data_IF_328046399958
#
_entry.id   IF_328046399958
#
_cell.length_a   1.000
_cell.length_b   1.000
_cell.length_c   1.000
_cell.angle_alpha   90.00
_cell.angle_beta   90.00
_cell.angle_gamma   90.00
#
_symmetry.space_group_name_H-M   'P 1'
#
loop_
_entity.id
_entity.type
_entity.pdbx_description
1 polymer ?
#
# COMPACT_ATOMS: atom_id res chain seq x y z
N UNK A 1 -44.23 1.43 -0.81
CA UNK A 1 -44.65 1.43 0.31
C UNK A 1 -43.25 1.66 1.37
N UNK A 2 -43.94 2.03 2.57
CA UNK A 2 -42.93 2.32 3.67
C UNK A 2 -43.62 1.28 5.11
N UNK A 3 -42.47 1.27 5.75
CA UNK A 3 -42.79 0.22 7.00
C UNK A 3 -41.28 -0.42 7.04
N UNK A 4 -41.20 -0.99 8.47
CA UNK A 4 -40.05 -1.58 8.88
C UNK A 4 -39.73 -2.64 8.21
N UNK A 5 -38.27 -3.05 8.11
CA UNK A 5 -37.67 -4.11 7.59
C UNK A 5 -38.21 -5.59 8.49
N UNK A 6 -38.23 -6.41 8.01
CA UNK A 6 -38.64 -7.63 8.25
C UNK A 6 -37.38 -8.20 9.23
N UNK A 7 -35.94 -8.09 8.27
CA UNK A 7 -34.66 -8.26 8.69
C UNK A 7 -33.86 -7.91 10.00
N UNK A 8 -35.08 -6.97 10.32
CA UNK A 8 -34.64 -5.76 11.60
C UNK A 8 -35.71 -6.35 13.19
N UNK A 9 -36.86 -6.47 12.66
CA UNK A 9 -37.95 -6.68 13.24
C UNK A 9 -38.07 -8.35 13.76
N UNK A 10 -37.60 -9.16 12.77
CA UNK A 10 -38.45 -10.82 13.02
C UNK A 10 -39.60 -11.00 12.78
N UNK A 11 -40.47 -10.02 12.13
CA UNK A 11 -41.91 -10.25 12.39
C UNK A 11 -42.49 -10.42 11.04
N UNK A 12 -42.83 -11.63 10.75
CA UNK A 12 -43.12 -12.10 8.98
C UNK A 12 -44.11 -10.93 8.43
N UNK A 13 -45.34 -10.34 8.79
CA UNK A 13 -45.88 -9.10 8.22
C UNK A 13 -45.40 -7.77 7.76
N UNK A 14 -43.72 -7.80 8.28
CA UNK A 14 -43.14 -6.12 8.01
C UNK A 14 -42.63 -6.71 6.89
N UNK A 15 -41.87 -5.25 6.14
CA UNK A 15 -41.13 -5.69 4.55
C UNK A 15 -40.28 -6.17 4.38
N UNK A 16 -39.99 -7.18 3.59
CA UNK A 16 -38.85 -8.10 3.14
C UNK A 16 -38.41 -6.91 1.96
N UNK A 17 -36.89 -7.10 1.96
CA UNK A 17 -36.30 -6.39 0.82
C UNK A 17 -36.23 -7.52 -0.03
N UNK A 18 -37.12 -6.99 -1.19
CA UNK A 18 -36.72 -8.05 -2.48
C UNK A 18 -36.31 -8.01 -3.92
N UNK A 19 -35.89 -8.26 -4.44
CA UNK A 19 -35.28 -8.19 -5.79
C UNK A 19 -36.07 -9.58 -6.59
N UNK A 20 -36.93 -9.04 -7.79
CA UNK A 20 -37.71 -10.32 -8.83
C UNK A 20 -37.46 -9.15 -9.82
N UNK A 21 -37.44 -10.37 -11.13
CA UNK A 21 -37.63 -10.08 -12.50
C UNK A 21 -39.43 -10.17 -12.88
N UNK A 22 -39.85 -9.29 -14.03
CA UNK A 22 -40.92 -9.89 -13.74
C UNK A 22 -40.93 -10.67 -15.59
N UNK A 23 -41.95 -11.30 -15.51
CA UNK A 23 -41.96 -12.64 -16.21
C UNK A 23 -41.71 -12.63 -17.23
N UNK A 24 -42.54 -11.38 -18.34
CA UNK A 24 -42.15 -10.70 -19.44
C UNK A 24 -41.80 -8.94 -19.37
N UNK A 25 -40.68 -8.67 -20.07
CA UNK A 25 -39.93 -7.51 -20.36
C UNK A 25 -41.14 -6.76 -20.77
N UNK A 26 -41.61 -5.07 -19.97
CA UNK A 26 -42.34 -4.01 -20.36
C UNK A 26 -41.64 -3.31 -21.01
N UNK A 27 -42.14 -2.63 -21.92
CA UNK A 27 -41.74 -1.10 -22.92
C UNK A 27 -42.73 0.06 -22.01
N UNK A 28 -41.86 0.54 -21.17
CA UNK A 28 -42.67 2.10 -20.85
C UNK A 28 -42.25 3.39 -21.04
N UNK A 29 -42.48 3.80 -21.57
CA UNK A 29 -42.25 5.47 -21.74
C UNK A 29 -40.68 5.51 -22.66
N UNK A 30 -40.46 4.41 -23.76
CA UNK A 30 -39.02 4.08 -24.26
C UNK A 30 -38.21 3.55 -23.54
N UNK A 31 -38.43 2.71 -22.48
CA UNK A 31 -37.27 2.31 -21.30
C UNK A 31 -38.02 0.80 -21.22
N UNK A 32 -37.45 0.03 -20.90
CA UNK A 32 -37.46 -1.78 -21.48
C UNK A 32 -37.23 -1.95 -19.37
N UNK A 33 -38.23 -2.29 -18.53
CA UNK A 33 -38.50 -2.74 -17.26
C UNK A 33 -38.51 -4.10 -17.54
N UNK A 34 -37.72 -4.66 -16.49
CA UNK A 34 -37.37 -6.24 -16.44
C UNK A 34 -37.02 -6.64 -15.34
N UNK A 35 -36.72 -5.55 -14.14
CA UNK A 35 -36.65 -6.08 -12.43
C UNK A 35 -37.31 -4.60 -12.00
N UNK A 36 -37.33 -5.35 -10.19
CA UNK A 36 -37.76 -4.54 -9.55
C UNK A 36 -37.15 -4.64 -7.92
N UNK A 37 -36.76 -3.68 -7.43
CA UNK A 37 -36.36 -3.91 -5.95
C UNK A 37 -37.31 -3.16 -5.22
N UNK A 38 -37.58 -3.25 -3.99
CA UNK A 38 -38.21 -2.68 -2.63
C UNK A 38 -37.42 -2.81 -1.68
N UNK A 39 -36.92 -1.81 -0.91
CA UNK A 39 -36.25 -1.98 0.35
C UNK A 39 -36.98 -0.90 0.90
N UNK A 40 -36.98 -1.57 2.92
CA UNK A 40 -37.34 -0.83 4.07
C UNK A 40 -36.44 0.28 3.91
N UNK A 41 -37.26 1.77 4.91
CA UNK A 41 -36.75 2.78 4.50
C UNK A 41 -36.10 3.15 5.99
N UNK A 42 -35.96 1.82 6.82
CA UNK A 42 -35.33 1.92 7.86
C UNK A 42 -33.83 1.04 7.72
N UNK A 43 -33.68 0.61 6.83
CA UNK A 43 -32.81 -0.64 6.03
C UNK A 43 -31.07 0.25 6.36
N UNK A 44 -30.06 -0.71 6.67
CA UNK A 44 -29.09 -0.68 7.13
C UNK A 44 -28.11 -0.54 6.05
N UNK A 45 -27.07 0.22 5.74
CA UNK A 45 -26.60 0.41 4.73
C UNK A 45 -25.83 -0.59 3.95
N UNK A 46 -25.43 -1.91 4.51
CA UNK A 46 -24.91 -2.56 4.30
C UNK A 46 -26.08 -3.87 3.68
N UNK A 47 -27.02 -3.47 3.71
CA UNK A 47 -28.47 -4.40 3.41
C UNK A 47 -29.04 -3.59 2.06
N UNK A 48 -28.60 -2.12 2.26
CA UNK A 48 -28.99 -1.45 0.82
C UNK A 48 -28.20 -1.47 -0.50
N UNK A 49 -26.49 -1.82 0.32
CA UNK A 49 -25.55 -1.70 -0.62
C UNK A 49 -25.54 -3.45 -1.26
N UNK A 50 -25.84 -4.13 -0.24
CA UNK A 50 -25.86 -5.72 -0.75
C UNK A 50 -27.15 -5.36 -1.92
N UNK A 51 -28.32 -4.91 -1.60
CA UNK A 51 -29.95 -5.17 -2.43
C UNK A 51 -29.71 -4.11 -4.12
N UNK A 52 -28.71 -3.16 -3.77
CA UNK A 52 -28.07 -2.15 -4.33
C UNK A 52 -26.91 -2.89 -5.59
N UNK A 53 -26.42 -3.52 -5.01
CA UNK A 53 -25.56 -4.89 -5.86
C UNK A 53 -26.23 -5.62 -6.77
N UNK A 54 -27.51 -6.13 -6.03
CA UNK A 54 -28.15 -6.80 -6.99
C UNK A 54 -29.27 -6.58 -8.27
N UNK A 55 -29.08 -5.07 -7.82
CA UNK A 55 -30.39 -4.25 -9.03
C UNK A 55 -29.18 -3.39 -9.98
N UNK A 56 -28.38 -2.71 -9.54
CA UNK A 56 -27.70 -1.60 -10.59
C UNK A 56 -26.51 -2.34 -10.72
N UNK A 57 -25.75 -3.31 -10.41
CA UNK A 57 -24.51 -3.99 -10.39
C UNK A 57 -24.65 -5.61 -11.01
N UNK A 58 -26.29 -5.88 -10.59
CA UNK A 58 -26.19 -7.79 -11.21
C UNK A 58 -26.39 -8.47 -10.47
N UNK A 59 -25.75 -8.21 -8.72
CA UNK A 59 -24.86 -9.47 -7.91
C UNK A 59 -26.04 -10.60 -8.08
N UNK A 60 -25.32 -11.96 -7.93
CA UNK A 60 -26.54 -13.05 -7.47
C UNK A 60 -26.69 -13.13 -6.01
N UNK A 61 -28.01 -13.73 -5.60
CA UNK A 61 -27.98 -13.87 -4.09
C UNK A 61 -27.33 -14.95 -3.29
N UNK A 62 -25.84 -14.75 -2.39
CA UNK A 62 -24.96 -15.48 -2.22
C UNK A 62 -25.63 -16.37 -0.94
N UNK A 63 -26.59 -16.99 -1.14
CA UNK A 63 -27.22 -18.34 -0.44
C UNK A 63 -26.84 -19.50 -2.11
N UNK A 64 -25.61 -19.77 -2.44
CA UNK A 64 -25.15 -20.83 -3.02
C UNK A 64 -24.06 -20.89 -3.30
N UNK A 65 -23.05 -22.50 -3.36
CA UNK A 65 -21.58 -22.51 -2.73
C UNK A 65 -20.65 -22.51 -3.10
N UNK A 66 -20.71 -22.02 -4.78
CA UNK A 66 -19.51 -22.47 -5.45
C UNK A 66 -18.94 -21.34 -6.34
N UNK A 67 -19.03 -19.99 -6.12
CA UNK A 67 -17.32 -19.44 -6.50
C UNK A 67 -17.90 -18.00 -7.07
N UNK A 68 -16.48 -17.37 -6.88
CA UNK A 68 -16.67 -15.70 -7.26
C UNK A 68 -16.35 -14.90 -8.52
N UNK A 69 -17.18 -13.61 -9.06
CA UNK A 69 -17.07 -13.58 -10.03
C UNK A 69 -16.25 -13.34 -11.37
N UNK A 70 -15.01 -14.05 -10.80
CA UNK A 70 -14.31 -14.48 -12.04
C UNK A 70 -14.69 -15.70 -12.29
N UNK A 71 -15.28 -16.66 -11.76
CA UNK A 71 -15.46 -18.09 -12.56
C UNK A 71 -17.05 -17.80 -13.58
N UNK A 72 -17.51 -16.57 -13.50
CA UNK A 72 -18.92 -16.30 -14.24
C UNK A 72 -19.20 -15.55 -15.65
N UNK A 73 -17.82 -14.78 -15.54
CA UNK A 73 -17.18 -14.14 -16.77
C UNK A 73 -17.59 -12.88 -17.21
N UNK A 74 -18.20 -12.47 -15.90
CA UNK A 74 -18.98 -10.36 -16.51
C UNK A 74 -17.79 -9.22 -16.34
N UNK A 75 -16.67 -9.37 -15.24
CA UNK A 75 -15.38 -8.78 -15.69
C UNK A 75 -14.39 -9.49 -15.84
N UNK A 76 -13.05 -9.25 -16.74
CA UNK A 76 -11.87 -9.51 -17.01
C UNK A 76 -11.28 -9.73 -14.95
N UNK A 77 -10.96 -10.35 -14.61
CA UNK A 77 -9.89 -10.24 -13.64
C UNK A 77 -8.19 -10.62 -14.11
N UNK A 78 -7.36 -9.25 -13.59
CA UNK A 78 -6.31 -9.31 -14.45
C UNK A 78 -5.30 -10.21 -13.00
N UNK A 79 -5.52 -11.47 -13.06
CA UNK A 79 -4.40 -11.71 -12.12
C UNK A 79 -2.44 -11.18 -11.69
N UNK A 80 -2.57 -10.47 -11.04
CA UNK A 80 -1.17 -9.87 -10.51
C UNK A 80 -0.87 -10.66 -9.88
N UNK A 81 0.73 -11.63 -9.74
CA UNK A 81 1.03 -12.42 -9.45
C UNK A 81 2.60 -12.25 -9.34
N UNK A 82 3.30 -10.94 -9.81
CA UNK A 82 4.55 -10.29 -10.04
C UNK A 82 4.77 -8.87 -9.88
N UNK A 83 5.43 -8.05 -9.22
CA UNK A 83 5.87 -6.84 -8.61
C UNK A 83 5.92 -6.08 -9.89
N UNK A 84 4.77 -4.77 -10.35
CA UNK A 84 4.77 -4.07 -11.70
C UNK A 84 4.52 -2.72 -11.33
N UNK A 85 4.27 -1.63 -12.42
CA UNK A 85 3.35 -0.88 -12.56
C UNK A 85 2.37 -1.87 -13.22
N UNK A 86 1.08 -1.10 -12.77
CA UNK A 86 -0.05 -1.28 -13.91
C UNK A 86 -1.22 -0.38 -13.91
N UNK A 87 -1.72 -0.54 -14.83
CA UNK A 87 -2.83 1.13 -15.33
C UNK A 87 -4.12 -0.03 -14.64
N UNK A 88 -4.83 0.82 -13.88
CA UNK A 88 -6.26 0.56 -13.58
C UNK A 88 -7.55 1.51 -14.04
N UNK A 89 -8.14 0.83 -15.68
CA UNK A 89 -8.85 1.66 -16.33
C UNK A 89 -9.87 1.90 -15.42
N UNK A 90 -11.57 3.03 -15.21
CA UNK A 90 -12.51 2.68 -15.12
C UNK A 90 -13.37 1.28 -14.89
N UNK A 91 -13.57 0.73 -13.73
CA UNK A 91 -14.56 -0.60 -14.25
C UNK A 91 -15.39 -0.67 -15.18
N UNK A 92 -16.77 0.41 -15.19
CA UNK A 92 -17.59 0.59 -16.01
C UNK A 92 -17.33 1.04 -17.59
N UNK A 93 -15.74 1.39 -18.20
CA UNK A 93 -15.80 1.47 -19.07
C UNK A 93 -14.83 0.16 -19.78
N UNK A 94 -13.75 -0.41 -18.86
CA UNK A 94 -13.24 -1.80 -19.48
C UNK A 94 -13.61 -2.68 -19.08
N UNK A 95 -14.48 -3.25 -17.98
CA UNK A 95 -15.24 -4.16 -17.22
C UNK A 95 -13.41 -5.01 -16.79
N UNK A 96 -12.81 -4.22 -16.55
CA UNK A 96 -11.36 -4.84 -15.86
C UNK A 96 -11.72 -4.59 -14.65
N UNK A 97 -11.26 -5.61 -13.60
CA UNK A 97 -10.33 -5.25 -12.31
C UNK A 97 -8.85 -6.00 -12.17
N UNK A 98 -7.89 -5.90 -11.09
CA UNK A 98 -7.15 -6.01 -10.78
C UNK A 98 -6.53 -7.26 -9.77
N UNK A 99 -6.30 -8.15 -9.81
CA UNK A 99 -6.60 -9.13 -8.29
C UNK A 99 -4.95 -9.69 -7.98
N UNK A 100 -4.57 -8.87 -6.82
CA UNK A 100 -3.23 -8.69 -5.93
C UNK A 100 -3.30 -9.39 -5.58
N UNK A 101 -2.80 -11.06 -5.54
CA UNK A 101 -2.25 -12.51 -4.98
C UNK A 101 -1.41 -12.03 -4.08
N UNK A 102 -2.02 -12.63 -2.55
CA UNK A 102 -1.32 -12.52 -1.44
C UNK A 102 0.20 -13.71 -1.93
N UNK A 103 1.85 -13.07 -1.56
CA UNK A 103 2.63 -13.40 -1.50
C UNK A 103 3.06 -14.40 -3.08
N UNK A 104 2.07 -13.35 -4.30
CA UNK A 104 1.77 -14.13 -5.52
C UNK A 104 1.61 -15.11 -5.61
N UNK A 105 0.89 -15.67 -4.70
CA UNK A 105 0.12 -17.44 -4.99
C UNK A 105 -1.13 -17.18 -5.39
N UNK A 106 -0.81 -18.06 -6.44
CA UNK A 106 -2.42 -18.02 -7.17
C UNK A 106 -2.97 -19.11 -6.86
N UNK A 107 -2.79 -19.57 -5.51
CA UNK A 107 -3.60 -20.71 -4.95
C UNK A 107 -3.82 -20.42 -3.91
N UNK A 108 -3.57 -18.94 -3.23
CA UNK A 108 -4.32 -18.58 -1.95
C UNK A 108 -5.41 -18.27 -1.80
N UNK A 109 -6.13 -18.70 -0.53
CA UNK A 109 -7.71 -17.90 -0.69
C UNK A 109 -7.90 -16.44 0.07
N UNK A 110 -6.47 -16.00 0.43
CA UNK A 110 -6.95 -14.58 0.70
C UNK A 110 -5.64 -13.64 -0.40
N UNK A 111 -6.59 -13.14 -0.30
CA UNK A 111 -6.10 -11.57 -2.01
C UNK A 111 -6.59 -10.24 -1.63
N UNK A 112 -6.14 -9.79 -2.30
CA UNK A 112 -7.17 -8.11 -2.54
C UNK A 112 -7.59 -8.02 -4.13
N UNK A 113 -8.90 -6.82 -4.49
CA UNK A 113 -8.84 -7.03 -5.96
C UNK A 113 -9.11 -5.28 -5.55
N UNK A 114 -8.83 -4.99 -7.06
CA UNK A 114 -8.62 -3.20 -7.20
C UNK A 114 -9.46 -2.67 -8.21
N UNK A 115 -9.99 -1.72 -7.94
CA UNK A 115 -10.86 -1.47 -9.11
C UNK A 115 -10.88 0.03 -8.83
N UNK A 116 -11.21 0.70 -10.05
CA UNK A 116 -10.95 2.28 -10.37
C UNK A 116 -12.50 2.99 -10.76
N UNK A 117 -13.58 3.39 -9.59
CA UNK A 117 -14.83 4.41 -10.13
C UNK A 117 -14.55 5.74 -10.06
N UNK A 118 -15.41 6.06 -11.34
CA UNK A 118 -15.67 7.29 -11.17
C UNK A 118 -16.78 7.88 -11.05
N UNK A 119 -17.58 9.32 -10.62
CA UNK A 119 -18.59 9.26 -10.29
C UNK A 119 -19.63 9.85 -11.42
N UNK A 120 -19.44 9.01 -12.80
CA UNK A 120 -20.56 9.30 -13.45
C UNK A 120 -21.39 8.26 -14.01
N UNK A 121 -22.64 8.10 -14.86
CA UNK A 121 -23.06 7.58 -14.70
C UNK A 121 -24.15 6.57 -13.95
N UNK A 122 -24.00 5.22 -14.22
CA UNK A 122 -24.88 4.80 -12.50
C UNK A 122 -24.60 4.89 -11.41
N UNK A 123 -22.67 5.14 -11.31
CA UNK A 123 -21.69 6.00 -10.13
C UNK A 123 -22.15 6.94 -9.72
N UNK A 124 -23.19 7.93 -10.18
CA UNK A 124 -23.64 9.23 -9.27
C UNK A 124 -23.70 9.51 -8.14
N UNK A 125 -24.31 8.46 -8.00
CA UNK A 125 -24.40 8.48 -6.52
C UNK A 125 -23.37 7.54 -4.79
N UNK A 126 -22.55 7.45 -6.00
CA UNK A 126 -21.56 7.22 -5.03
C UNK A 126 -20.75 8.38 -4.46
N UNK A 127 -20.18 7.87 -3.15
CA UNK A 127 -19.67 9.04 -1.76
C UNK A 127 -18.56 9.60 -2.85
N UNK A 128 -18.04 8.76 -3.45
CA UNK A 128 -16.39 9.08 -3.34
C UNK A 128 -16.15 8.63 -4.95
N UNK A 129 -14.96 9.16 -6.02
CA UNK A 129 -14.30 8.50 -6.61
C UNK A 129 -12.51 8.23 -5.99
N UNK A 130 -12.74 7.06 -7.36
CA UNK A 130 -11.01 6.56 -6.60
C UNK A 130 -10.76 5.34 -6.92
N UNK A 131 -9.42 5.22 -6.34
CA UNK A 131 -9.51 3.07 -6.11
C UNK A 131 -10.53 2.81 -5.30
N UNK A 132 -10.68 1.83 -5.21
CA UNK A 132 -11.73 0.54 -4.09
C UNK A 132 -10.66 -0.30 -4.02
N UNK A 133 -9.80 -0.90 -3.00
CA UNK A 133 -9.49 -1.97 -2.80
C UNK A 133 -10.05 -2.85 -1.34
N UNK A 134 -10.64 -3.86 -1.95
CA UNK A 134 -11.34 -5.31 -1.31
C UNK A 134 -9.93 -6.28 -0.75
N UNK A 135 -10.56 -6.23 0.35
CA UNK A 135 -9.80 -7.48 1.18
C UNK A 135 -10.74 -8.50 0.85
N UNK A 136 -10.19 -10.22 0.06
CA UNK A 136 -10.99 -11.40 0.24
C UNK A 136 -10.36 -12.17 1.03
N UNK A 137 -11.15 -13.09 1.49
CA UNK A 137 -10.90 -14.53 2.01
C UNK A 137 -11.69 -15.37 1.62
N UNK A 138 -11.10 -16.34 0.45
CA UNK A 138 -12.38 -17.35 0.23
C UNK A 138 -12.56 -18.72 1.19
N UNK A 139 -11.76 -18.68 1.96
CA UNK A 139 -11.97 -19.62 3.06
C UNK A 139 -13.17 -19.32 4.23
N UNK A 140 -13.44 -18.08 4.52
CA UNK A 140 -14.50 -17.38 4.82
C UNK A 140 -15.63 -17.66 4.52
N UNK A 141 -16.81 -18.17 5.44
CA UNK A 141 -18.65 -18.35 4.44
C UNK A 141 -19.15 -16.91 4.62
N UNK A 142 -19.08 -15.87 4.19
CA UNK A 142 -20.10 -14.56 4.58
C UNK A 142 -19.43 -13.69 5.54
N UNK A 143 -20.22 -12.64 5.18
CA UNK A 143 -19.54 -11.55 6.51
C UNK A 143 -20.10 -11.23 7.51
N UNK A 144 -20.21 -12.32 8.31
CA UNK A 144 -21.05 -12.32 9.51
C UNK A 144 -19.70 -11.78 11.13
N UNK A 145 -18.54 -12.29 10.41
CA UNK A 145 -17.30 -11.71 11.37
C UNK A 145 -16.64 -10.29 11.08
N UNK A 146 -16.96 -8.88 11.46
CA UNK A 146 -16.76 -7.55 11.17
C UNK A 146 -15.14 -8.00 10.89
N UNK A 147 -14.66 -8.23 11.78
CA UNK A 147 -12.56 -8.54 11.89
C UNK A 147 -12.24 -9.62 11.06
N UNK A 148 -12.87 -10.18 10.56
CA UNK A 148 -12.66 -11.05 9.69
C UNK A 148 -13.84 -11.65 8.37
N UNK A 149 -14.20 -10.59 7.43
CA UNK A 149 -15.37 -11.01 6.85
C UNK A 149 -14.84 -12.03 5.33
N UNK A 150 -15.59 -12.59 4.47
CA UNK A 150 -15.04 -13.21 3.68
C UNK A 150 -14.83 -12.25 2.60
N UNK A 151 -15.32 -10.74 2.42
CA UNK A 151 -15.24 -9.62 1.40
C UNK A 151 -15.02 -8.28 2.41
N UNK A 152 -14.64 -7.90 2.45
CA UNK A 152 -14.09 -6.03 3.23
C UNK A 152 -13.49 -5.28 2.25
N UNK A 153 -14.36 -3.97 2.58
CA UNK A 153 -13.88 -2.65 2.21
C UNK A 153 -12.55 -2.13 2.63
N UNK A 154 -11.39 -1.82 2.03
CA UNK A 154 -10.51 -1.37 2.56
C UNK A 154 -10.73 -0.05 2.55
N UNK A 155 -11.01 0.59 3.49
CA UNK A 155 -11.17 2.07 4.13
C UNK A 155 -10.22 2.96 3.73
N UNK A 156 -9.71 3.90 3.01
CA UNK A 156 -8.72 5.09 2.84
C UNK A 156 -8.36 6.06 3.56
N UNK A 157 -9.65 5.77 4.41
CA UNK A 157 -8.89 7.17 5.46
C UNK A 157 -8.49 6.17 6.96
N UNK A 158 -8.75 4.77 6.57
CA UNK A 158 -8.43 4.28 7.93
C UNK A 158 -9.81 4.39 9.31
N UNK A 159 -10.74 4.79 9.03
CA UNK A 159 -11.69 4.64 10.08
C UNK A 159 -12.95 3.62 10.15
N UNK A 160 -12.65 2.91 9.40
CA UNK A 160 -13.61 1.45 9.28
C UNK A 160 -14.82 1.53 10.14
N UNK A 161 -15.62 3.03 9.38
CA UNK A 161 -16.89 3.00 9.56
C UNK A 161 -17.54 1.88 9.07
N UNK A 162 -17.60 1.09 8.22
CA UNK A 162 -18.53 0.08 7.61
C UNK A 162 -18.61 -1.18 8.37
N UNK A 163 -17.51 -1.71 9.03
CA UNK A 163 -17.29 -2.43 10.23
C UNK A 163 -18.07 -2.16 11.66
N UNK A 164 -18.18 -0.84 11.47
CA UNK A 164 -18.77 -0.18 13.01
C UNK A 164 -20.48 0.26 13.24
N UNK A 165 -20.93 0.03 11.55
CA UNK A 165 -22.69 0.34 10.83
C UNK A 165 -22.53 1.65 10.49
N UNK A 166 -21.64 2.61 10.44
CA UNK A 166 -21.56 3.93 9.77
C UNK A 166 -21.72 3.81 8.39
N UNK A 167 -21.99 5.08 7.42
CA UNK A 167 -21.85 4.94 6.40
C UNK A 167 -20.55 5.14 5.49
N UNK A 168 -20.49 4.69 4.26
CA UNK A 168 -19.62 4.68 3.44
C UNK A 168 -19.43 6.79 3.17
N UNK A 169 -18.14 6.56 2.75
CA UNK A 169 -17.85 8.42 2.14
C UNK A 169 -16.68 8.58 1.38
N UNK A 170 -16.50 9.69 1.10
CA UNK A 170 -15.81 10.73 0.47
C UNK A 170 -13.92 10.18 0.43
N UNK A 171 -13.83 9.80 2.10
CA UNK A 171 -12.83 9.04 1.86
C UNK A 171 -12.28 7.78 2.38
N UNK A 172 -13.23 6.90 1.78
CA UNK A 172 -13.57 5.46 1.21
C UNK A 172 -12.18 4.90 0.49
N UNK A 173 -12.57 5.71 -1.04
CA UNK A 173 -11.57 5.38 -2.28
C UNK A 173 -10.54 5.92 -2.26
N UNK A 174 -9.16 5.07 -2.37
CA UNK A 174 -8.00 5.99 -2.79
C UNK A 174 -7.82 7.02 -3.83
N UNK A 175 -7.09 8.16 -3.54
CA UNK A 175 -6.66 8.57 -2.65
C UNK A 175 -7.43 9.19 -1.17
N UNK A 176 -8.58 9.42 -2.11
CA UNK A 176 -9.85 10.05 -1.34
C UNK A 176 -9.83 11.42 -0.69
N UNK A 177 -10.79 12.00 -0.05
CA UNK A 177 -10.27 13.19 0.76
C UNK A 177 -8.96 13.61 1.84
N UNK A 178 -8.30 12.07 2.38
CA UNK A 178 -7.51 12.41 3.38
C UNK A 178 -6.05 12.01 2.54
N UNK A 179 -5.93 12.12 0.66
CA UNK A 179 -5.21 11.99 0.01
C UNK A 179 -4.04 11.18 0.61
N UNK A 180 -4.49 9.56 1.04
CA UNK A 180 -3.62 8.77 1.24
C UNK A 180 -2.98 8.03 -0.09
N UNK A 181 -2.18 8.03 -0.34
CA UNK A 181 -1.62 7.55 -1.50
C UNK A 181 -0.92 6.17 -1.60
N UNK A 182 -0.91 5.79 -0.71
CA UNK A 182 -0.09 4.01 -0.38
C UNK A 182 -1.10 3.20 1.17
N UNK A 183 -1.45 2.41 0.25
CA UNK A 183 -1.87 1.28 0.82
C UNK A 183 -0.78 0.03 1.23
N UNK A 184 -0.22 -0.44 2.39
CA UNK A 184 1.17 -1.87 2.56
C UNK A 184 0.39 -2.31 3.76
N UNK A 185 1.90 -2.71 4.41
CA UNK A 185 1.76 -3.74 5.12
C UNK A 185 1.55 -2.82 6.31
N UNK A 186 2.02 -1.77 6.50
CA UNK A 186 2.32 -0.79 7.71
C UNK A 186 1.68 0.55 7.70
N UNK A 187 0.77 0.54 6.42
CA UNK A 187 -0.13 1.82 6.63
C UNK A 187 -1.46 1.65 7.04
N UNK A 188 -2.10 2.65 7.24
CA UNK A 188 -3.40 2.61 7.91
C UNK A 188 -4.62 3.18 7.14
N UNK A 189 -5.43 2.16 6.19
CA UNK A 189 -5.58 0.74 6.38
C UNK A 189 -4.31 0.14 6.39
N UNK A 190 -3.62 -1.29 7.09
CA UNK A 190 -2.60 -2.21 6.44
C UNK A 190 -3.01 -3.02 5.53
N UNK A 191 -2.45 -3.33 4.38
CA UNK A 191 -2.71 -5.14 3.28
C UNK A 191 -2.24 -5.93 4.37
N UNK A 192 -2.15 -6.27 5.86
CA UNK A 192 -1.34 -7.39 5.79
C UNK A 192 -2.46 -8.46 6.00
N UNK A 193 -2.58 -10.00 5.87
CA UNK A 193 -3.28 -11.01 5.91
C UNK A 193 -4.09 -10.84 7.69
N UNK A 194 -4.98 -11.25 7.40
CA UNK A 194 -6.22 -11.42 8.54
C UNK A 194 -5.63 -12.22 9.77
N UNK A 195 -4.72 -13.23 9.55
CA UNK A 195 -3.39 -13.78 10.18
C UNK A 195 -2.40 -12.75 10.85
N UNK A 196 -2.47 -11.61 10.43
CA UNK A 196 -1.58 -10.40 11.02
C UNK A 196 -0.49 -10.50 10.35
N UNK A 197 0.38 -11.85 9.43
CA UNK A 197 1.61 -11.64 8.54
C UNK A 197 1.28 -10.84 7.46
N UNK A 198 2.37 -10.16 6.74
CA UNK A 198 2.71 -9.38 5.76
C UNK A 198 1.78 -10.71 4.82
N UNK A 199 1.36 -9.69 3.89
CA UNK A 199 0.88 -9.91 2.56
C UNK A 199 1.53 -9.78 1.14
N UNK A 200 2.71 -9.23 1.36
CA UNK A 200 3.79 -8.38 0.56
C UNK A 200 2.46 -7.57 -0.95
N UNK A 201 1.32 -7.50 -0.29
CA UNK A 201 0.71 -6.51 -1.38
C UNK A 201 0.48 -5.11 -1.07
N UNK A 202 0.97 -4.68 -1.77
CA UNK A 202 1.18 -3.42 -1.74
C UNK A 202 0.87 -2.35 -2.79
N UNK A 203 0.04 -1.06 -2.72
CA UNK A 203 -0.33 -0.23 -4.25
C UNK A 203 0.28 1.59 -3.64
N UNK A 204 0.90 1.70 -4.20
CA UNK A 204 1.84 2.92 -4.20
C UNK A 204 1.65 3.86 -5.26
N UNK A 205 1.65 5.18 -5.19
CA UNK A 205 2.23 6.21 -5.88
C UNK A 205 0.39 6.25 -6.35
N UNK A 206 -0.41 6.58 -5.82
CA UNK A 206 -2.00 6.39 -6.23
C UNK A 206 -1.91 8.13 -6.36
N UNK A 207 -2.35 7.92 -7.98
CA UNK A 207 -2.69 9.38 -8.20
C UNK A 207 -3.95 9.71 -8.05
N UNK A 208 -4.11 11.19 -7.97
CA UNK A 208 -5.51 11.75 -7.92
C UNK A 208 -6.65 11.34 -8.87
N UNK A 209 -7.69 11.43 -8.72
CA UNK A 209 -8.55 10.50 -9.67
C UNK A 209 -8.85 10.75 -11.00
N UNK A 210 -9.02 9.58 -11.60
CA UNK A 210 -8.68 9.85 -13.35
C UNK A 210 -9.77 8.84 -13.67
N UNK A 211 -9.95 8.88 -14.89
CA UNK A 211 -10.37 7.90 -15.45
C UNK A 211 -9.23 6.23 -16.11
N UNK A 212 -8.04 6.54 -15.75
CA UNK A 212 -7.20 5.57 -16.10
C UNK A 212 -6.05 5.94 -15.16
N UNK A 213 -5.60 5.34 -13.76
CA UNK A 213 -4.79 5.38 -12.97
C UNK A 213 -3.31 4.20 -12.97
N UNK A 214 -2.51 4.86 -13.48
CA UNK A 214 -0.99 4.17 -13.31
C UNK A 214 -0.54 4.15 -11.63
N UNK A 215 -0.48 2.99 -11.47
CA UNK A 215 -0.25 2.40 -9.74
C UNK A 215 1.20 1.76 -9.40
N UNK A 216 1.90 1.60 -8.83
CA UNK A 216 2.89 0.52 -8.59
C UNK A 216 2.58 -1.04 -7.61
N UNK A 217 2.20 -1.61 -8.07
CA UNK A 217 1.78 -2.93 -7.24
C UNK A 217 3.01 -3.62 -6.88
N UNK A 218 2.95 -4.22 -5.34
CA UNK A 218 3.62 -5.47 -4.81
C UNK A 218 2.69 -6.31 -4.49
N UNK A 219 3.06 -7.84 -4.90
CA UNK A 219 2.32 -9.09 -4.40
C UNK A 219 3.24 -10.31 -3.75
N UNK A 220 4.77 -9.75 -3.95
CA UNK A 220 5.82 -10.75 -3.51
C UNK A 220 7.23 -9.93 -2.88
N UNK A 221 7.58 -10.91 -2.08
CA UNK A 221 8.61 -9.92 -1.41
C UNK A 221 9.22 -8.98 -2.47
N UNK A 222 9.49 -7.57 -2.74
CA UNK A 222 10.60 -7.24 -3.42
C UNK A 222 12.11 -7.05 -2.09
N UNK A 223 12.58 -8.38 -2.60
CA UNK A 223 14.29 -8.55 -2.24
C UNK A 223 15.28 -8.08 -2.67
N UNK A 224 15.29 -7.36 -4.21
CA UNK A 224 16.22 -6.51 -5.10
C UNK A 224 15.65 -5.47 -4.96
N UNK A 225 16.86 -4.35 -5.09
CA UNK A 225 17.46 -3.22 -5.33
C UNK A 225 16.58 -2.38 -6.32
N UNK A 226 16.46 -1.13 -5.63
CA UNK A 226 15.40 -0.16 -6.83
C UNK A 226 16.48 -0.63 -8.18
N UNK A 227 15.48 -0.75 -9.40
CA UNK A 227 15.80 -0.86 -10.57
C UNK A 227 16.35 -2.72 -11.04
N UNK A 228 15.76 -4.02 -10.02
CA UNK A 228 15.80 -4.56 -10.69
C UNK A 228 17.15 -5.94 -9.93
N UNK A 229 17.48 -7.11 -10.94
CA UNK A 229 17.72 -8.10 -9.95
C UNK A 229 19.38 -7.74 -9.70
N UNK A 230 19.95 -6.11 -9.67
CA UNK A 230 21.01 -6.21 -9.60
C UNK A 230 21.52 -5.44 -8.57
N UNK A 231 22.66 -5.57 -7.90
CA UNK A 231 22.89 -4.66 -7.02
C UNK A 231 23.05 -3.36 -7.24
N UNK A 232 22.72 -2.29 -6.16
CA UNK A 232 22.94 -0.77 -6.04
C UNK A 232 23.58 -0.67 -7.26
N UNK A 233 23.68 0.56 -8.25
CA UNK A 233 24.34 1.08 -9.33
C UNK A 233 25.24 2.28 -8.77
N UNK A 234 26.27 2.19 -8.48
CA UNK A 234 27.46 3.02 -8.01
C UNK A 234 26.94 4.01 -8.94
N UNK A 235 26.71 4.62 -9.58
CA UNK A 235 27.11 5.37 -11.01
C UNK A 235 25.81 6.48 -10.56
N UNK A 236 24.87 6.23 -9.59
CA UNK A 236 23.71 6.63 -9.59
C UNK A 236 23.86 7.31 -7.93
N UNK A 237 23.35 8.10 -8.17
CA UNK A 237 22.52 9.66 -6.53
C UNK A 237 21.48 8.31 -6.12
N UNK A 238 21.48 8.27 -4.60
CA UNK A 238 20.14 7.69 -4.23
C UNK A 238 19.61 8.53 -3.25
N UNK A 239 18.46 8.06 -2.82
CA UNK A 239 17.92 9.28 -1.72
C UNK A 239 17.23 7.93 -0.91
N UNK A 240 17.88 8.16 0.59
CA UNK A 240 17.64 6.55 1.72
C UNK A 240 16.21 8.10 2.53
N UNK A 241 15.03 7.17 2.37
CA UNK A 241 13.74 8.27 2.74
C UNK A 241 13.36 7.35 4.07
N UNK A 242 12.91 7.73 5.44
CA UNK A 242 12.75 6.93 6.23
C UNK A 242 10.59 6.77 6.18
N UNK A 243 10.16 5.96 6.27
CA UNK A 243 8.99 5.81 6.05
C UNK A 243 7.55 6.48 7.01
N UNK A 244 8.19 6.91 7.97
CA UNK A 244 7.74 7.02 9.51
C UNK A 244 7.48 8.35 9.34
N UNK A 245 8.12 9.34 8.55
CA UNK A 245 8.00 11.13 8.51
C UNK A 245 8.36 11.50 7.48
N UNK A 246 8.78 10.46 5.90
CA UNK A 246 8.77 10.93 4.76
C UNK A 246 10.36 12.25 4.77
N UNK A 247 10.82 11.93 6.04
CA UNK A 247 12.19 12.73 5.65
C UNK A 247 13.17 11.77 4.97
N UNK A 248 14.12 12.45 4.66
CA UNK A 248 15.30 11.80 4.02
C UNK A 248 16.80 11.54 5.27
N UNK A 249 17.56 11.19 5.25
CA UNK A 249 18.96 10.95 5.84
C UNK A 249 19.96 12.09 5.39
N UNK A 250 20.06 13.09 5.84
CA UNK A 250 21.23 13.66 5.18
C UNK A 250 22.68 14.24 6.61
N UNK A 251 23.37 15.15 6.02
CA UNK A 251 24.70 15.63 6.51
C UNK A 251 24.05 16.77 7.22
N UNK A 252 24.45 17.00 8.65
CA UNK A 252 24.44 18.22 9.35
C UNK A 252 25.58 18.90 8.33
N UNK A 253 25.07 20.21 8.26
CA UNK A 253 26.16 21.46 7.61
C UNK A 253 26.93 22.23 9.06
N UNK A 254 27.59 21.56 9.25
CA UNK A 254 28.69 22.41 10.37
C UNK A 254 29.34 23.18 10.53
N UNK A 255 29.30 23.54 9.44
CA UNK A 255 30.11 24.85 8.73
C UNK A 255 31.39 24.61 7.93
N UNK A 256 32.24 25.39 7.30
CA UNK A 256 33.18 25.47 6.51
C UNK A 256 33.71 24.41 6.38
N UNK A 257 34.03 23.53 7.20
CA UNK A 257 35.55 22.76 7.28
C UNK A 257 34.75 21.19 7.87
N UNK A 258 33.32 21.36 7.41
CA UNK A 258 32.52 20.09 8.36
C UNK A 258 33.20 19.01 8.45
N UNK A 259 33.56 18.86 9.92
CA UNK A 259 34.49 18.06 10.67
C UNK A 259 33.67 17.04 10.85
N UNK A 260 32.55 17.07 11.63
CA UNK A 260 32.16 16.40 12.61
C UNK A 260 31.39 15.23 11.73
N UNK A 261 30.63 15.88 10.45
CA UNK A 261 30.47 14.81 9.88
C UNK A 261 28.87 14.03 10.00
N UNK A 262 28.17 14.60 10.92
CA UNK A 262 27.31 14.23 11.91
C UNK A 262 25.84 14.23 10.62
N UNK A 263 25.13 12.61 10.99
CA UNK A 263 23.69 12.43 9.93
C UNK A 263 22.35 13.20 10.87
N UNK A 264 21.41 13.56 10.45
CA UNK A 264 19.83 13.91 10.92
C UNK A 264 18.79 13.26 9.63
N UNK A 265 17.95 13.35 10.36
CA UNK A 265 16.69 13.09 9.26
C UNK A 265 16.32 14.67 9.30
N UNK A 266 16.34 15.41 7.51
CA UNK A 266 15.91 16.49 7.69
C UNK A 266 14.08 16.13 6.26
N UNK A 267 14.09 17.35 6.05
CA UNK A 267 12.93 17.48 4.77
C UNK A 267 13.40 16.98 3.75
N UNK A 268 13.14 16.47 3.01
CA UNK A 268 13.23 15.52 1.75
C UNK A 268 13.36 17.03 0.73
N UNK A 269 14.64 17.21 -0.55
CA UNK A 269 14.56 18.01 -1.01
C UNK A 269 15.74 17.90 -1.60
N UNK A 270 16.58 18.88 -2.81
CA UNK A 270 17.47 18.57 -3.63
C UNK A 270 18.67 19.41 -2.62
N UNK A 271 18.80 18.75 -1.40
CA UNK A 271 20.52 18.88 -0.88
C UNK A 271 21.52 17.79 -1.34
N UNK A 272 23.10 18.70 -1.51
CA UNK A 272 23.65 17.49 -1.65
C UNK A 272 23.83 16.32 -0.43
N UNK A 273 23.22 17.00 1.01
CA UNK A 273 23.87 16.03 2.04
C UNK A 273 22.76 14.75 1.60
N UNK A 274 21.87 14.69 1.01
CA UNK A 274 20.99 13.31 0.98
C UNK A 274 21.27 13.06 -0.18
N UNK A 275 22.38 13.00 -0.93
CA UNK A 275 22.36 12.28 -2.25
C UNK A 275 23.71 11.85 -2.30
N UNK A 276 22.89 10.05 -2.01
CA UNK A 276 24.08 9.23 -1.82
C UNK A 276 24.56 8.09 -2.42
N UNK A 277 25.66 8.16 -2.44
CA UNK A 277 26.50 6.79 -3.20
C UNK A 277 25.84 5.81 -2.91
N UNK A 278 25.86 4.99 -3.48
CA UNK A 278 25.90 3.06 -2.72
C UNK A 278 27.02 2.53 -2.87
N UNK A 279 27.85 2.13 -2.78
CA UNK A 279 28.96 1.74 -3.44
C UNK A 279 29.43 -0.22 -3.19
N UNK A 280 29.14 -0.83 -3.78
CA UNK A 280 29.59 -2.20 -3.14
C UNK A 280 30.42 -2.07 -2.59
N UNK A 281 30.99 -3.21 -1.73
CA UNK A 281 32.02 -3.38 -0.56
C UNK A 281 32.25 -5.15 -1.08
N UNK A 282 33.18 -5.70 -0.33
CA UNK A 282 33.88 -7.28 -0.83
C UNK A 282 32.91 -8.27 -0.86
N UNK A 283 32.11 -7.78 0.47
CA UNK A 283 31.09 -9.04 0.45
C UNK A 283 29.49 -8.59 -0.23
N UNK A 284 28.75 -10.05 -0.93
CA UNK A 284 27.68 -9.75 -1.42
C UNK A 284 26.96 -8.99 -0.44
N UNK A 285 25.95 -8.33 -1.00
CA UNK A 285 24.93 -7.37 0.27
C UNK A 285 25.74 -6.26 0.78
N UNK A 286 26.98 -5.94 0.50
CA UNK A 286 27.09 -5.07 1.55
C UNK A 286 28.13 -3.85 0.57
N UNK A 287 27.71 -2.67 1.56
CA UNK A 287 28.23 -1.18 0.93
C UNK A 287 28.96 -0.50 1.46
N UNK A 288 29.81 0.56 0.68
CA UNK A 288 29.97 1.88 1.29
C UNK A 288 29.24 3.12 1.00
N UNK A 289 28.48 3.65 1.97
CA UNK A 289 27.58 4.95 1.77
C UNK A 289 28.48 5.97 1.84
N UNK A 290 28.76 7.12 1.09
CA UNK A 290 29.32 8.34 0.86
C UNK A 290 28.36 9.48 0.35
N UNK A 291 28.18 10.67 0.51
CA UNK A 291 27.38 11.85 -0.05
C UNK A 291 27.96 12.79 -0.73
N UNK A 292 27.25 13.21 -1.42
CA UNK A 292 27.54 14.21 -2.46
C UNK A 292 28.64 15.36 -1.69
N UNK A 293 27.80 16.25 -0.89
CA UNK A 293 28.02 17.28 0.30
C UNK A 293 29.34 16.97 1.09
N UNK A 294 29.98 15.60 1.53
CA UNK A 294 31.02 15.19 1.99
C UNK A 294 32.43 14.70 1.14
N UNK A 295 31.69 14.29 -0.05
CA UNK A 295 33.07 13.59 -0.85
C UNK A 295 33.52 12.44 -0.50
N UNK A 296 33.95 11.80 -1.62
CA UNK A 296 34.14 10.39 -2.34
C UNK A 296 35.20 9.86 -0.72
N UNK A 297 36.07 10.80 -0.23
CA UNK A 297 36.59 10.58 0.86
C UNK A 297 36.61 10.20 2.02
N UNK A 298 35.15 10.63 2.17
CA UNK A 298 33.68 10.48 3.70
C UNK A 298 32.96 9.39 3.43
N UNK A 299 32.61 8.41 4.18
CA UNK A 299 32.09 7.86 4.13
C UNK A 299 31.00 7.20 5.73
N UNK A 300 30.02 6.47 5.65
CA UNK A 300 29.25 6.28 6.43
C UNK A 300 29.54 5.14 7.55
N UNK A 301 30.15 5.69 8.68
CA UNK A 301 30.52 5.06 9.39
C UNK A 301 29.67 5.06 10.92
N UNK A 302 30.20 4.23 12.12
CA UNK A 302 29.47 4.23 13.20
C UNK A 302 30.77 4.69 14.16
N UNK A 303 30.50 5.53 15.18
CA UNK A 303 31.30 6.10 16.38
C UNK A 303 32.01 4.52 17.11
N UNK A 304 33.59 4.13 16.95
CA UNK A 304 34.25 2.99 17.37
C UNK A 304 34.20 3.11 19.32
N UNK A 305 33.91 3.81 19.63
CA UNK A 305 33.34 3.87 21.36
C UNK A 305 32.09 3.42 21.45
N UNK A 306 30.69 3.82 20.86
CA UNK A 306 29.55 3.62 21.51
C UNK A 306 28.72 2.58 20.53
N UNK A 307 29.65 2.23 18.95
CA UNK A 307 29.29 1.78 18.24
C UNK A 307 27.34 1.45 17.42
N UNK A 308 27.11 2.92 17.91
CA UNK A 308 25.52 2.72 17.84
C UNK A 308 25.59 4.40 16.83
N UNK A 309 25.96 5.44 16.86
CA UNK A 309 26.44 6.54 16.68
C UNK A 309 27.01 6.77 15.22
N UNK A 310 25.67 7.02 13.83
CA UNK A 310 26.57 7.39 13.14
C UNK A 310 27.04 8.38 12.70
N UNK A 311 28.14 8.17 12.09
CA UNK A 311 28.80 9.75 11.01
C UNK A 311 29.46 9.21 9.71
N UNK A 312 29.62 10.63 9.32
CA UNK A 312 30.68 10.55 8.03
C UNK A 312 32.17 10.71 8.73
N UNK A 313 32.60 9.48 8.26
CA UNK A 313 34.40 9.22 8.66
C UNK A 313 35.17 9.19 7.34
N UNK A 314 36.81 9.33 7.43
CA UNK A 314 37.71 9.38 6.44
C UNK A 314 37.54 8.01 6.24
N UNK A 315 37.41 7.61 4.75
CA UNK A 315 37.33 6.24 3.95
C UNK A 315 38.20 5.71 4.39
N UNK A 316 38.18 3.90 4.75
CA UNK A 316 39.21 3.06 4.59
C UNK A 316 38.41 1.66 5.27
N UNK A 317 39.43 0.96 5.37
CA UNK A 317 39.02 -0.50 5.54
C UNK A 317 38.15 -1.11 7.00
N UNK A 318 37.53 -0.44 7.40
CA UNK A 318 36.84 -0.41 8.86
C UNK A 318 35.63 -1.07 8.43
N UNK A 319 35.17 -2.08 9.50
CA UNK A 319 34.10 -2.62 9.90
C UNK A 319 33.17 -1.68 9.98
N UNK A 320 33.04 -0.43 10.74
CA UNK A 320 32.63 0.45 11.03
C UNK A 320 31.59 1.28 9.52
N UNK A 321 32.41 1.19 8.63
CA UNK A 321 31.86 1.66 6.91
C UNK A 321 31.57 0.72 6.55
N UNK A 322 31.17 -0.72 6.74
CA UNK A 322 30.58 -1.39 5.83
C UNK A 322 29.24 -1.77 6.73
N UNK A 323 28.23 -1.32 5.41
CA UNK A 323 26.63 -1.63 6.21
C UNK A 323 26.18 -2.59 4.96
N UNK A 324 25.11 -3.56 5.71
CA UNK A 324 24.58 -4.08 4.45
C UNK A 324 23.05 -3.83 4.53
N UNK A 325 22.50 -3.88 3.18
CA UNK A 325 21.60 -2.70 2.74
C UNK A 325 20.89 -3.99 2.89
N UNK A 326 19.75 -4.56 3.38
CA UNK A 326 18.71 -5.37 3.27
C UNK A 326 16.99 -5.41 3.42
N UNK A 327 16.22 -6.06 2.18
CA UNK A 327 14.98 -6.06 2.12
C UNK A 327 13.99 -5.94 3.16
N UNK A 328 13.11 -5.49 3.38
CA UNK A 328 12.20 -5.78 4.17
C UNK A 328 10.94 -6.80 3.25
N UNK A 329 11.00 -7.01 2.09
CA UNK A 329 9.99 -7.32 1.23
C UNK A 329 9.09 -6.58 1.10
N UNK A 330 9.12 -5.25 1.08
CA UNK A 330 7.90 -4.45 1.25
C UNK A 330 8.21 -3.56 -0.03
N UNK A 331 9.52 -3.59 -0.34
CA UNK A 331 9.94 -2.45 -0.92
C UNK A 331 10.52 -1.36 -0.05
N UNK A 332 10.63 -1.71 1.02
CA UNK A 332 12.00 -0.59 2.47
C UNK A 332 12.87 -1.71 2.58
N UNK A 333 13.98 -1.00 3.16
CA UNK A 333 14.89 -1.73 3.26
C UNK A 333 15.48 -1.41 5.01
N UNK A 334 16.13 -2.16 5.60
CA UNK A 334 17.07 -2.40 6.55
C UNK A 334 18.19 -2.08 6.45
N UNK A 335 19.20 -0.98 7.40
CA UNK A 335 20.44 -1.01 7.62
C UNK A 335 21.05 -1.08 8.66
N UNK A 336 21.77 -2.51 8.16
CA UNK A 336 22.63 -2.89 9.44
C UNK A 336 23.87 -2.60 9.35
N UNK A 337 24.92 -2.21 10.15
CA UNK A 337 26.54 -2.54 10.08
C UNK A 337 26.98 -3.24 10.67
N UNK A 338 28.12 -3.93 10.10
CA UNK A 338 29.09 -5.11 10.18
C UNK A 338 29.86 -4.91 11.96
N UNK A 339 30.49 -3.93 12.01
CA UNK A 339 30.87 -3.69 13.61
C UNK A 339 29.86 -3.81 14.73
N UNK A 340 28.61 -2.74 14.44
CA UNK A 340 26.74 -2.91 15.29
C UNK A 340 26.63 -4.18 15.42
N UNK A 341 26.43 -5.01 14.31
CA UNK A 341 25.89 -6.62 14.75
C UNK A 341 24.55 -6.79 13.94
N UNK A 342 23.92 -7.84 13.73
CA UNK A 342 23.34 -7.98 12.65
C UNK A 342 21.95 -7.37 13.50
N UNK A 343 21.90 -7.49 14.68
CA UNK A 343 20.37 -7.29 15.87
C UNK A 343 20.40 -5.81 16.26
N UNK A 344 20.77 -4.91 15.17
CA UNK A 344 21.11 -3.54 15.67
C UNK A 344 20.53 -3.06 14.24
N UNK A 345 19.64 -2.16 13.43
CA UNK A 345 19.30 -1.81 12.66
C UNK A 345 18.97 -0.08 12.67
N UNK A 346 19.84 1.35 11.69
CA UNK A 346 19.61 2.36 11.30
C UNK A 346 18.61 2.80 11.52
N UNK A 347 17.90 3.51 12.49
CA UNK A 347 16.73 3.94 13.36
C UNK A 347 16.94 5.09 13.19
N UNK A 348 15.51 5.90 13.02
CA UNK A 348 15.32 7.47 13.29
C UNK A 348 14.35 8.24 14.40
N UNK A 349 15.28 7.07 15.37
CA UNK A 349 14.65 7.39 17.25
C UNK A 349 13.44 8.20 16.95
N UNK A 350 12.30 7.49 17.55
CA UNK A 350 10.61 8.22 17.98
C UNK A 350 10.60 8.98 17.06
N UNK A 351 10.86 9.45 15.64
CA UNK A 351 11.00 9.66 14.49
C UNK A 351 11.86 11.09 14.54
N UNK A 352 12.82 11.53 15.76
CA UNK A 352 13.10 12.65 15.51
C UNK A 352 14.03 12.66 14.57
N UNK A 353 14.92 14.00 14.91
CA UNK A 353 16.04 14.46 13.58
C UNK A 353 17.00 13.54 13.97
N UNK A 354 17.45 12.86 14.54
CA UNK A 354 18.24 12.00 15.60
C UNK A 354 18.43 10.76 14.73
N UNK A 355 19.45 10.04 14.64
CA UNK A 355 19.79 8.92 13.68
C UNK A 355 20.58 8.01 14.72
N UNK A 356 20.17 7.30 14.85
CA UNK A 356 21.33 5.87 15.90
C UNK A 356 20.98 4.43 15.50
N UNK A 357 21.78 3.03 15.84
CA UNK A 357 21.62 1.84 15.64
C UNK A 357 20.74 1.38 16.91
N UNK A 358 19.31 0.93 16.48
CA UNK A 358 18.79 0.56 17.51
C UNK A 358 18.30 -1.01 17.35
N UNK A 359 18.25 -1.86 18.14
CA UNK A 359 17.73 -3.28 18.26
C UNK A 359 16.49 -3.31 17.32
N UNK A 360 16.87 -4.52 16.50
CA UNK A 360 15.98 -4.75 15.15
C UNK A 360 14.69 -5.09 15.82
N UNK A 361 13.36 -4.02 15.07
CA UNK A 361 12.24 -4.24 14.84
C UNK A 361 11.42 -4.74 13.87
N UNK A 362 11.31 -5.69 13.21
CA UNK A 362 9.92 -5.91 11.93
C UNK A 362 8.88 -4.95 12.16
N UNK A 363 8.53 -4.98 12.70
CA UNK A 363 7.38 -3.81 12.84
C UNK A 363 7.59 -2.41 12.79
N UNK A 364 8.74 -2.24 13.11
CA UNK A 364 8.82 -0.71 13.37
C UNK A 364 8.78 0.22 12.26
N UNK A 365 8.17 1.04 11.92
CA UNK A 365 8.70 2.28 10.57
C UNK A 365 9.32 3.13 10.60
N UNK A 366 10.22 3.61 11.91
CA UNK A 366 11.53 4.00 12.09
C UNK A 366 12.90 3.35 11.30
N UNK A 367 12.63 2.18 11.32
CA UNK A 367 13.65 1.50 10.93
C UNK A 367 13.45 0.74 9.44
N UNK A 368 12.36 1.71 8.54
CA UNK A 368 11.95 1.02 7.33
C UNK A 368 12.72 2.18 6.17
N UNK A 369 13.13 1.93 5.12
CA UNK A 369 13.87 2.65 4.75
C UNK A 369 13.31 2.81 2.88
N UNK A 370 12.72 3.76 2.54
CA UNK A 370 12.93 3.54 1.17
C UNK A 370 14.01 4.34 0.42
N UNK A 371 14.92 3.06 -0.81
CA UNK A 371 15.82 4.11 -1.34
C UNK A 371 15.45 4.51 -3.10
N UNK A 372 15.68 5.49 -3.00
CA UNK A 372 15.09 5.86 -4.41
C UNK A 372 16.13 6.39 -5.93
N UNK A 373 16.63 6.24 -6.80
CA UNK A 373 17.23 6.79 -7.40
C UNK A 373 17.12 8.42 -7.51
N UNK A 374 17.98 8.83 -7.52
CA UNK A 374 17.80 10.55 -7.92
C UNK A 374 17.87 11.20 -9.26
N UNK A 375 19.67 10.49 -9.80
CA UNK A 375 19.97 10.52 -11.02
C UNK A 375 21.26 10.13 -11.20
N UNK A 376 21.63 9.79 -12.32
CA UNK A 376 23.16 9.63 -12.20
C UNK A 376 24.26 10.55 -12.42
N UNK A 377 25.69 10.31 -11.49
CA UNK A 377 26.80 10.73 -10.95
C UNK A 377 26.86 11.45 -11.93
N UNK A 378 27.48 12.75 -12.12
CA UNK A 378 28.00 13.31 -12.96
C UNK A 378 29.14 13.90 -12.76
N UNK A 379 29.41 13.79 -11.14
CA UNK A 379 30.28 14.89 -10.92
C UNK A 379 32.04 13.97 -10.61
N UNK A 380 32.73 14.67 -11.02
CA UNK A 380 34.51 13.71 -11.09
C UNK A 380 35.02 13.98 -9.57
N UNK A 381 35.51 12.66 -9.27
CA UNK A 381 35.87 12.09 -7.62
C UNK A 381 35.36 11.12 -7.43
N UNK A 382 33.73 10.58 -8.29
CA UNK A 382 32.27 9.64 -7.41
C UNK A 382 32.59 8.59 -8.56
#
# INVERSE_FOLDING_TARGET
MSGTGAEQSGNVNDIWSVKWNIPEERELDDVKVFGFLTIPDDAKIGVSAHEIGHLLFGWPDLYDTDGCKASQGWVEVENQTENTSIIVDEVKSTKSVHRLWKDGDASSKEYFLVENRGITGFDQSLPGAGLLVWHIDDSIYGNTDENHPQVGLVQADGLNQLSTGGGSDAGDPFPGIGNNRTFNAISNPSSRAYGGADSFVSVTEIPSESVSMQVNITVRAMDLPPGGNEPFNSRVWYRLTNTFQGHSLDVVNDGADNAEGLVQMARTGNFSGQFWQIVPSASAGTYALRTLFLGAARQLDVYGDDKLTPHLANAGPFSGQIWKIAPWGDGTWHLENTYTGSDYYLDTMEGGPRVAMNQANIGCPTQRWTITPVRDITEAGF
#
